data_IF_789573383872
#
_entry.id   IF_789573383872
#
_cell.length_a   1.000
_cell.length_b   1.000
_cell.length_c   1.000
_cell.angle_alpha   90.00
_cell.angle_beta   90.00
_cell.angle_gamma   90.00
#
_symmetry.space_group_name_H-M   'P 1'
#
loop_
_entity.id
_entity.type
_entity.pdbx_description
1 polymer ?
#
# COMPACT_ATOMS: atom_id res chain seq x y z
N UNK A 1 -34.14 12.23 -3.26
CA UNK A 1 -34.31 12.03 -4.68
C UNK A 1 -32.96 11.30 -4.99
N UNK A 2 -33.00 10.10 -5.85
CA UNK A 2 -31.38 9.61 -6.59
C UNK A 2 -30.58 10.44 -6.55
N UNK A 3 -29.12 10.97 -6.52
CA UNK A 3 -28.22 11.48 -6.89
C UNK A 3 -28.39 11.21 -8.52
N UNK A 4 -28.22 12.39 -9.09
CA UNK A 4 -28.03 12.29 -10.97
C UNK A 4 -26.09 12.25 -11.10
N UNK A 5 -25.72 12.34 -10.04
CA UNK A 5 -24.44 11.69 -10.82
C UNK A 5 -23.83 10.37 -9.42
N UNK A 6 -23.32 9.61 -9.88
CA UNK A 6 -22.71 8.45 -9.25
C UNK A 6 -21.00 8.22 -9.80
N UNK A 7 -20.13 8.77 -8.45
CA UNK A 7 -19.09 8.19 -8.80
C UNK A 7 -18.62 6.50 -8.10
N UNK A 8 -18.05 6.06 -9.13
CA UNK A 8 -18.36 4.96 -8.91
C UNK A 8 -16.87 4.21 -8.40
N UNK A 9 -15.80 5.00 -8.22
CA UNK A 9 -14.84 4.86 -7.23
C UNK A 9 -14.04 6.13 -7.32
N UNK A 10 -13.65 6.13 -5.97
CA UNK A 10 -12.49 7.84 -5.45
C UNK A 10 -11.66 7.04 -4.80
N UNK A 11 -10.49 7.27 -5.35
CA UNK A 11 -9.44 7.40 -4.88
C UNK A 11 -8.57 8.33 -4.69
N UNK A 12 -8.36 8.87 -2.91
CA UNK A 12 -7.27 9.58 -3.22
C UNK A 12 -6.03 9.46 -2.23
N UNK A 13 -5.05 9.84 -2.30
CA UNK A 13 -3.80 10.31 -1.74
C UNK A 13 -3.33 11.24 -0.67
N UNK A 14 -3.60 10.77 0.57
CA UNK A 14 -2.87 11.90 2.10
C UNK A 14 -3.80 13.01 1.77
N UNK A 15 -4.87 13.45 1.60
CA UNK A 15 -5.82 14.28 1.64
C UNK A 15 -5.75 15.20 2.86
N UNK A 16 -5.27 16.42 2.29
CA UNK A 16 -4.56 17.06 3.50
C UNK A 16 -5.76 18.77 3.56
N UNK A 17 -6.18 19.26 4.93
CA UNK A 17 -6.82 20.56 4.92
C UNK A 17 -5.97 21.24 4.43
N UNK A 18 -6.04 22.57 3.73
CA UNK A 18 -5.83 23.78 3.45
C UNK A 18 -5.72 24.25 4.85
N UNK A 19 -4.85 24.32 5.73
CA UNK A 19 -4.62 25.32 6.92
C UNK A 19 -4.11 26.70 6.21
N UNK A 20 -4.21 27.63 6.17
CA UNK A 20 -3.62 28.94 5.78
C UNK A 20 -2.37 28.92 6.90
N UNK A 21 -1.18 29.85 6.07
CA UNK A 21 0.19 30.02 7.01
C UNK A 21 -0.43 30.51 8.45
N UNK A 22 0.18 29.73 9.27
CA UNK A 22 -0.09 30.17 10.71
C UNK A 22 0.28 31.97 10.83
N UNK A 23 -0.36 32.64 11.76
CA UNK A 23 -0.36 33.77 11.84
C UNK A 23 1.19 34.25 12.71
N UNK A 24 2.16 33.49 12.98
CA UNK A 24 3.67 33.77 13.58
C UNK A 24 4.51 33.27 12.76
N UNK A 25 4.25 33.45 11.48
CA UNK A 25 5.46 33.75 9.87
C UNK A 25 5.42 35.32 10.16
N UNK A 26 6.56 36.18 10.10
CA UNK A 26 6.69 37.13 9.30
C UNK A 26 6.13 37.20 7.66
N UNK A 27 5.48 38.35 7.62
CA UNK A 27 4.62 38.53 6.00
C UNK A 27 3.81 37.24 5.71
N UNK A 28 2.94 37.32 6.80
CA UNK A 28 1.35 36.10 6.45
C UNK A 28 0.67 37.18 5.67
N UNK A 29 0.30 38.65 5.77
CA UNK A 29 -0.76 39.53 6.02
C UNK A 29 -1.63 39.42 4.32
N UNK A 30 -1.31 38.39 3.21
CA UNK A 30 -1.90 38.66 1.92
C UNK A 30 -2.24 37.23 1.46
N UNK A 31 -2.08 36.00 1.84
CA UNK A 31 -3.40 34.91 1.58
C UNK A 31 -4.06 34.53 2.69
N UNK A 32 -5.00 35.27 2.55
CA UNK A 32 -6.90 34.44 3.18
C UNK A 32 -7.85 34.89 1.49
N UNK A 33 -7.86 33.41 0.94
CA UNK A 33 -8.84 33.51 0.19
C UNK A 33 -9.47 32.39 0.04
N UNK A 34 -10.78 32.18 0.31
CA UNK A 34 -11.73 31.00 -0.17
C UNK A 34 -10.74 29.60 -0.41
N UNK A 35 -10.91 28.40 0.85
CA UNK A 35 -11.40 27.14 0.71
C UNK A 35 -12.16 26.45 1.69
N UNK A 36 -12.83 26.59 2.39
CA UNK A 36 -13.68 26.17 2.83
C UNK A 36 -13.85 24.88 2.19
N UNK A 37 -13.03 24.18 2.63
CA UNK A 37 -13.74 22.48 1.86
C UNK A 37 -15.21 21.99 2.68
N UNK A 38 -15.93 21.73 1.47
CA UNK A 38 -16.78 21.04 2.03
C UNK A 38 -16.83 19.86 2.41
N UNK A 39 -17.50 19.40 3.33
CA UNK A 39 -18.09 18.39 4.29
C UNK A 39 -17.25 17.04 3.69
N UNK A 40 -16.35 16.78 4.37
CA UNK A 40 -15.39 15.98 4.19
C UNK A 40 -16.06 14.27 4.03
N UNK A 41 -17.34 14.06 4.19
CA UNK A 41 -18.14 12.73 4.36
C UNK A 41 -18.48 12.32 3.44
N UNK A 42 -18.00 11.12 3.19
CA UNK A 42 -18.34 10.36 1.75
C UNK A 42 -19.84 10.03 1.61
N UNK A 43 -20.81 11.06 1.38
CA UNK A 43 -22.07 10.95 0.73
C UNK A 43 -22.28 9.88 -0.06
N UNK A 44 -23.36 9.26 0.14
CA UNK A 44 -24.34 8.14 -0.64
C UNK A 44 -23.97 8.12 -1.88
N UNK A 45 -23.33 9.13 -2.77
CA UNK A 45 -23.34 9.07 -4.31
C UNK A 45 -21.76 8.56 -4.60
N UNK A 46 -20.65 8.47 -3.64
CA UNK A 46 -19.64 7.31 -4.23
C UNK A 46 -20.04 6.23 -3.93
N UNK A 47 -19.66 4.95 -4.86
CA UNK A 47 -20.27 3.44 -4.50
C UNK A 47 -18.75 3.01 -3.68
N UNK A 48 -17.72 3.29 -3.89
CA UNK A 48 -16.50 2.73 -3.41
C UNK A 48 -15.53 3.83 -2.84
N UNK A 49 -14.71 3.87 -2.33
CA UNK A 49 -13.65 4.73 -1.97
C UNK A 49 -12.29 4.09 -1.22
N UNK A 50 -11.05 4.32 -1.75
CA UNK A 50 -9.64 4.53 -0.31
C UNK A 50 -9.00 5.63 -0.49
N UNK A 51 -8.41 5.62 0.69
CA UNK A 51 -7.68 6.50 0.76
C UNK A 51 -6.30 5.97 1.54
N UNK A 52 -5.01 6.62 0.74
CA UNK A 52 -4.06 6.30 1.10
C UNK A 52 -3.48 7.15 2.35
N UNK A 53 -3.39 7.02 3.57
CA UNK A 53 -2.52 7.97 4.60
C UNK A 53 -1.30 8.01 5.10
N UNK A 54 -0.51 9.21 4.70
CA UNK A 54 1.20 8.85 5.37
C UNK A 54 1.01 8.87 6.78
N UNK A 55 1.65 8.15 7.42
CA UNK A 55 2.01 7.79 8.64
C UNK A 55 3.16 8.75 9.28
N UNK A 56 4.42 8.84 8.46
CA UNK A 56 5.46 9.67 8.73
C UNK A 56 5.63 11.28 8.11
N UNK A 57 4.13 11.59 7.49
CA UNK A 57 4.22 13.10 7.55
C UNK A 57 4.01 13.53 8.89
N UNK A 58 4.35 14.69 9.46
CA UNK A 58 4.90 15.41 10.66
C UNK A 58 4.70 16.91 10.57
N UNK A 59 4.51 17.33 9.94
CA UNK A 59 4.45 18.64 9.05
C UNK A 59 3.20 19.17 10.11
N UNK A 60 2.60 20.07 10.86
CA UNK A 60 1.11 20.53 11.31
C UNK A 60 0.78 21.31 10.17
N UNK A 61 1.08 21.61 9.30
CA UNK A 61 0.18 22.03 8.18
C UNK A 61 -0.32 20.86 7.19
N UNK A 62 -0.09 19.99 7.44
CA UNK A 62 -0.54 18.84 6.58
C UNK A 62 -1.60 18.11 7.37
N UNK A 63 -2.45 18.68 7.98
CA UNK A 63 -3.64 17.63 8.79
C UNK A 63 -4.19 16.57 7.67
N UNK A 64 -4.48 15.43 8.63
CA UNK A 64 -5.48 14.76 7.17
C UNK A 64 -6.60 14.86 7.47
N UNK A 65 -7.46 14.78 6.17
CA UNK A 65 -8.67 15.33 6.09
C UNK A 65 -9.53 13.55 6.36
N UNK A 66 -9.66 12.68 7.14
CA UNK A 66 -10.22 11.65 6.98
C UNK A 66 -11.62 11.25 6.44
N UNK A 67 -11.76 10.43 5.80
CA UNK A 67 -13.60 9.79 5.46
C UNK A 67 -14.13 9.74 6.62
N UNK A 68 -13.86 10.00 7.73
CA UNK A 68 -14.99 9.37 9.00
C UNK A 68 -14.67 8.61 9.55
N UNK A 69 -16.05 7.77 9.91
CA UNK A 69 -16.73 6.64 10.73
C UNK A 69 -16.67 5.59 9.71
N UNK A 70 -15.49 5.41 9.10
CA UNK A 70 -15.65 3.73 8.53
C UNK A 70 -16.35 2.69 8.75
N UNK A 71 -16.41 2.78 9.85
CA UNK A 71 -17.61 1.36 10.67
C UNK A 71 -18.79 1.72 10.05
N UNK A 72 -19.61 2.95 10.18
CA UNK A 72 -20.49 3.41 9.70
C UNK A 72 -20.96 3.43 8.26
N UNK A 73 -20.29 3.50 7.86
CA UNK A 73 -19.77 3.80 6.35
C UNK A 73 -20.17 1.85 5.85
N UNK A 74 -19.63 1.22 5.79
CA UNK A 74 -19.21 -0.04 5.51
C UNK A 74 -20.47 -1.18 6.20
N UNK A 75 -21.01 -0.72 7.58
CA UNK A 75 -21.97 -1.25 7.99
C UNK A 75 -23.04 -0.77 7.16
N UNK A 76 -22.98 0.43 6.99
CA UNK A 76 -24.87 0.77 5.94
C UNK A 76 -24.70 0.52 4.38
N UNK A 77 -23.28 0.00 3.77
CA UNK A 77 -23.15 -1.06 2.67
C UNK A 77 -23.83 -2.53 3.07
N UNK A 78 -23.75 -2.75 4.45
CA UNK A 78 -23.99 -4.47 4.43
C UNK A 78 -23.00 -4.97 4.63
N UNK A 79 -21.53 -4.44 5.18
CA UNK A 79 -19.81 -4.85 4.87
C UNK A 79 -19.21 -4.95 5.65
N UNK A 80 -18.74 -5.69 6.95
CA UNK A 80 -17.81 -5.38 7.85
C UNK A 80 -16.72 -4.50 7.69
N UNK A 81 -16.00 -3.51 8.20
CA UNK A 81 -15.25 -2.82 8.15
C UNK A 81 -13.95 -3.14 7.54
N UNK A 82 -13.62 -4.36 8.48
CA UNK A 82 -12.29 -5.00 8.23
C UNK A 82 -12.06 -6.22 7.04
N UNK A 83 -13.51 -6.56 6.41
CA UNK A 83 -13.61 -6.48 5.20
C UNK A 83 -12.59 -6.50 3.96
N UNK A 84 -11.75 -7.46 3.77
CA UNK A 84 -10.93 -7.05 2.41
C UNK A 84 -11.12 -5.95 1.37
N UNK A 85 -12.91 -6.49 1.02
CA UNK A 85 -13.54 -6.04 -0.02
C UNK A 85 -14.50 -4.44 0.53
N UNK A 86 -14.76 -4.18 1.95
CA UNK A 86 -15.00 -3.37 2.00
C UNK A 86 -15.17 -2.30 1.13
N UNK A 87 -16.20 -1.56 0.91
CA UNK A 87 -16.33 -0.48 -0.12
C UNK A 87 -15.85 0.67 0.40
N UNK A 88 -15.35 0.89 1.49
CA UNK A 88 -14.89 2.29 2.03
C UNK A 88 -13.86 2.18 2.77
N UNK A 89 -12.41 2.08 2.29
CA UNK A 89 -11.44 1.77 3.10
C UNK A 89 -10.09 3.37 3.39
N UNK A 90 -9.83 3.37 4.39
CA UNK A 90 -8.50 4.26 4.76
C UNK A 90 -7.53 3.51 5.19
N UNK A 91 -6.36 3.38 4.57
CA UNK A 91 -5.22 2.75 4.82
C UNK A 91 -3.98 3.94 5.61
N UNK A 92 -3.47 3.62 6.17
CA UNK A 92 -2.20 4.24 6.95
C UNK A 92 -0.93 3.74 6.08
N UNK A 93 -0.10 3.89 5.07
CA UNK A 93 0.73 3.35 4.34
C UNK A 93 2.27 4.17 5.49
N UNK A 94 3.53 3.80 5.25
CA UNK A 94 4.56 4.47 5.50
C UNK A 94 5.04 5.09 4.46
N UNK A 95 6.06 6.62 5.42
CA UNK A 95 5.73 7.53 4.44
C UNK A 95 5.66 8.77 4.70
N UNK A 96 6.48 9.81 4.52
CA UNK A 96 5.74 10.92 4.36
C UNK A 96 5.01 11.42 3.00
N UNK A 97 4.07 12.70 3.24
CA UNK A 97 2.96 13.30 2.03
C UNK A 97 3.67 12.45 0.82
N UNK A 98 4.75 13.38 0.11
CA UNK A 98 5.19 12.59 -1.28
C UNK A 98 5.38 11.28 -1.63
N UNK A 99 5.50 10.50 -0.05
CA UNK A 99 5.98 9.45 -0.03
C UNK A 99 4.86 8.22 -0.59
N UNK A 100 3.69 8.41 -0.05
CA UNK A 100 2.46 8.05 -0.44
C UNK A 100 1.68 9.09 -2.06
N UNK A 101 1.67 10.14 -2.20
CA UNK A 101 1.26 10.68 -3.30
C UNK A 101 2.36 10.66 -4.35
N UNK A 102 3.59 10.65 -4.24
CA UNK A 102 4.24 9.94 -5.37
C UNK A 102 5.25 11.60 -5.59
N UNK A 103 5.87 12.05 -6.41
CA UNK A 103 5.83 13.12 -7.16
C UNK A 103 7.61 13.31 -6.85
N UNK A 104 7.89 12.20 -6.46
CA UNK A 104 9.85 12.52 -5.95
C UNK A 104 10.76 11.37 -6.81
N UNK A 105 12.05 11.25 -7.01
CA UNK A 105 12.68 10.37 -7.47
C UNK A 105 12.69 9.18 -6.73
N UNK A 106 12.42 8.62 -5.63
CA UNK A 106 12.04 7.48 -4.87
C UNK A 106 10.87 7.46 -4.61
N UNK A 107 10.54 5.91 -5.14
CA UNK A 107 9.13 5.69 -5.52
C UNK A 107 8.44 4.65 -4.73
N UNK A 108 9.33 3.79 -4.15
CA UNK A 108 9.13 2.43 -3.47
C UNK A 108 7.72 2.71 -2.35
N UNK A 109 7.55 3.39 -1.66
CA UNK A 109 6.41 3.26 -0.79
C UNK A 109 4.77 3.90 -1.84
N UNK A 110 5.62 5.20 -2.57
CA UNK A 110 4.04 5.35 -3.46
C UNK A 110 3.98 4.31 -4.24
N UNK A 111 4.92 3.75 -4.82
CA UNK A 111 4.26 2.74 -5.50
C UNK A 111 3.35 1.47 -4.97
N UNK A 112 3.78 1.17 -3.65
CA UNK A 112 2.56 0.61 -2.56
C UNK A 112 1.64 1.30 -2.41
N UNK A 113 1.26 2.36 -2.14
CA UNK A 113 -0.16 3.17 -2.41
C UNK A 113 -0.81 3.17 -3.47
N UNK A 114 0.06 3.40 -4.45
CA UNK A 114 -0.74 3.39 -5.91
C UNK A 114 -1.15 2.39 -6.43
N UNK A 115 -0.49 0.97 -6.15
CA UNK A 115 -1.08 -0.41 -6.23
C UNK A 115 -2.86 -0.76 -5.51
N UNK A 116 -2.53 -0.36 -4.42
CA UNK A 116 -3.12 -0.41 -3.85
C UNK A 116 -4.71 0.46 -4.16
N UNK A 117 -4.35 1.73 -4.39
CA UNK A 117 -5.74 2.44 -5.10
C UNK A 117 -6.54 1.73 -6.04
N UNK A 118 -5.38 1.49 -7.33
CA UNK A 118 -5.39 0.68 -8.63
C UNK A 118 -6.35 -0.54 -8.33
N UNK A 119 -6.23 -1.25 -7.37
CA UNK A 119 -6.30 -2.29 -7.26
C UNK A 119 -8.00 -2.20 -6.45
N UNK A 120 -8.27 -1.23 -5.92
CA UNK A 120 -10.14 -0.46 -5.66
C UNK A 120 -10.52 -0.54 -6.72
N UNK A 121 -9.97 0.63 -7.53
CA UNK A 121 -10.17 1.06 -9.01
C UNK A 121 -10.83 -0.51 -9.80
N UNK A 122 -9.93 -1.28 -9.91
CA UNK A 122 -10.31 -2.45 -10.88
C UNK A 122 -11.02 -3.03 -10.54
N UNK A 123 -11.86 -3.60 -8.99
CA UNK A 123 -12.18 -4.28 -8.19
C UNK A 123 -13.78 -3.55 -8.56
N UNK A 124 -13.77 -2.13 -8.76
CA UNK A 124 -15.13 -0.94 -8.75
C UNK A 124 -15.63 -1.06 -10.05
N UNK A 125 -14.60 -1.41 -11.17
CA UNK A 125 -15.02 -2.18 -12.39
C UNK A 125 -14.11 -1.02 -13.41
N UNK A 126 -13.44 -0.25 -13.08
CA UNK A 126 -12.67 0.64 -14.02
C UNK A 126 -11.77 0.23 -14.76
N UNK A 127 -11.51 0.67 -15.97
CA UNK A 127 -10.37 0.11 -17.19
C UNK A 127 -9.08 1.00 -16.86
N UNK A 128 -7.87 0.68 -16.32
CA UNK A 128 -6.64 0.86 -15.90
C UNK A 128 -5.90 0.88 -17.03
N UNK A 129 -5.22 2.21 -17.93
CA UNK A 129 -4.40 2.16 -18.71
C UNK A 129 -3.14 1.89 -18.31
N UNK A 130 -2.59 0.55 -18.64
CA UNK A 130 -1.08 0.07 -18.26
C UNK A 130 -0.17 -0.03 -19.11
N UNK A 131 -0.52 0.33 -20.31
CA UNK A 131 0.49 0.37 -21.59
C UNK A 131 1.62 0.89 -21.25
N UNK A 132 3.04 0.72 -21.96
CA UNK A 132 3.98 1.34 -21.47
C UNK A 132 4.32 2.76 -21.63
N UNK A 133 4.80 3.08 -20.81
CA UNK A 133 5.20 4.84 -20.65
C UNK A 133 4.12 5.35 -19.95
N UNK A 134 3.03 4.91 -19.64
CA UNK A 134 2.15 5.20 -18.28
C UNK A 134 2.96 5.10 -17.06
N UNK A 135 2.18 6.27 -15.95
CA UNK A 135 2.61 6.13 -14.60
C UNK A 135 2.25 4.72 -14.21
N UNK A 136 1.38 4.23 -14.81
CA UNK A 136 0.71 2.67 -14.26
C UNK A 136 1.96 1.32 -14.15
N UNK A 137 2.62 1.64 -15.26
CA UNK A 137 3.28 0.66 -16.04
C UNK A 137 4.69 0.34 -14.92
N UNK A 138 5.28 -0.84 -14.56
CA UNK A 138 6.31 -1.43 -14.00
C UNK A 138 6.63 -0.68 -12.63
N UNK A 139 5.22 -0.94 -11.10
CA UNK A 139 5.29 -0.56 -10.11
C UNK A 139 7.03 -1.14 -9.62
N UNK A 140 7.33 -0.62 -8.64
CA UNK A 140 8.33 -1.30 -7.93
C UNK A 140 8.02 -1.09 -6.15
N UNK A 141 6.90 -1.35 -5.60
CA UNK A 141 6.64 -1.82 -4.31
C UNK A 141 7.60 -1.99 -3.65
N UNK A 142 7.95 -1.44 -2.40
CA UNK A 142 8.65 -1.74 -1.64
C UNK A 142 9.07 -0.91 -0.14
N UNK A 143 8.51 -1.96 0.53
CA UNK A 143 7.78 -1.67 2.40
C UNK A 143 8.66 -0.87 2.65
N UNK A 144 10.33 -1.44 2.69
CA UNK A 144 11.69 -1.22 3.10
C UNK A 144 12.31 -0.15 2.46
N UNK A 145 11.63 0.69 1.59
CA UNK A 145 12.20 2.10 0.82
C UNK A 145 12.30 3.20 1.68
N UNK A 146 13.41 4.40 1.86
CA UNK A 146 13.35 5.22 2.25
C UNK A 146 11.97 5.93 2.77
N UNK A 147 11.78 6.65 3.93
CA UNK A 147 10.27 7.29 4.26
C UNK A 147 10.25 8.83 3.29
N UNK A 148 11.19 9.20 2.83
CA UNK A 148 11.29 10.27 1.96
C UNK A 148 11.29 9.96 0.90
N UNK A 149 10.44 10.48 -0.63
CA UNK A 149 10.37 10.59 -1.20
C UNK A 149 11.35 11.24 -2.58
N UNK A 150 12.49 12.02 -1.36
CA UNK A 150 13.33 12.52 -2.22
C UNK A 150 14.79 12.71 -1.77
N UNK A 151 15.67 11.99 -2.90
CA UNK A 151 17.16 11.73 -2.16
C UNK A 151 17.77 13.49 -2.50
N UNK A 152 17.34 14.31 -2.29
CA UNK A 152 17.57 15.74 -2.29
C UNK A 152 16.37 16.46 -1.31
N UNK A 153 15.97 16.57 -0.33
CA UNK A 153 15.07 17.39 0.14
C UNK A 153 14.98 18.72 0.02
N UNK A 154 14.25 19.77 -0.36
CA UNK A 154 14.37 21.04 -0.81
C UNK A 154 14.49 21.87 1.02
N UNK A 155 14.86 22.58 1.83
CA UNK A 155 14.27 23.10 3.05
C UNK A 155 12.80 23.85 2.74
N UNK A 156 12.47 23.98 3.38
CA UNK A 156 11.41 24.53 3.61
C UNK A 156 10.87 24.91 5.09
N UNK A 157 9.93 25.97 5.52
CA UNK A 157 9.91 26.89 6.43
C UNK A 157 8.84 25.70 7.24
N UNK A 158 8.05 25.23 6.61
CA UNK A 158 6.84 24.27 7.02
C UNK A 158 7.39 22.95 7.87
N UNK A 159 8.51 22.97 7.52
CA UNK A 159 9.24 21.59 8.06
C UNK A 159 9.55 21.95 10.00
N UNK A 160 9.56 22.98 10.57
CA UNK A 160 9.71 23.58 12.03
C UNK A 160 8.99 23.61 12.92
N UNK A 161 7.43 23.28 12.56
CA UNK A 161 6.11 22.50 13.62
C UNK A 161 6.13 21.32 13.19
N UNK A 162 6.49 20.32 13.87
CA UNK A 162 6.37 18.63 13.57
C UNK A 162 5.92 18.24 14.50
N UNK A 163 4.89 17.23 15.29
CA UNK A 163 4.35 16.36 15.65
C UNK A 163 3.66 15.45 14.51
N UNK A 164 3.40 13.81 15.74
CA UNK A 164 3.10 13.22 14.95
C UNK A 164 1.60 13.10 14.83
N UNK A 165 0.65 11.84 14.01
CA UNK A 165 -0.71 12.16 13.71
C UNK A 165 -1.31 11.62 14.91
N UNK A 166 -2.55 11.53 15.05
CA UNK A 166 -3.54 10.99 16.04
C UNK A 166 -3.26 8.90 15.60
N UNK A 167 -3.31 8.94 14.27
CA UNK A 167 -3.56 7.98 13.53
C UNK A 167 -4.76 6.73 13.48
N UNK A 168 -4.25 5.06 12.83
CA UNK A 168 -5.55 4.66 13.20
C UNK A 168 -5.97 4.07 14.54
N UNK A 169 -6.98 3.16 14.78
CA UNK A 169 -7.85 2.92 15.82
C UNK A 169 -7.61 1.50 15.84
N UNK A 170 -7.50 1.01 14.65
CA UNK A 170 -7.55 -0.51 14.40
C UNK A 170 -6.45 -1.17 13.31
N UNK A 171 -5.65 -2.66 13.40
CA UNK A 171 -5.29 -2.53 12.96
C UNK A 171 -5.12 -2.91 11.35
N UNK A 172 -6.31 -3.47 10.99
CA UNK A 172 -7.24 -3.23 9.53
C UNK A 172 -7.34 -1.63 8.85
N UNK A 173 -6.81 -0.59 9.32
CA UNK A 173 -6.42 0.19 8.90
C UNK A 173 -4.92 0.51 8.48
N UNK A 174 -4.35 -0.49 8.78
CA UNK A 174 -2.86 -0.51 8.88
C UNK A 174 -2.62 -1.23 7.45
N UNK A 175 -2.23 -0.27 6.35
CA UNK A 175 -1.38 -1.25 5.32
C UNK A 175 -0.22 -1.93 5.55
N UNK A 176 -0.61 -3.03 4.73
CA UNK A 176 0.57 -3.98 4.78
C UNK A 176 2.11 -3.91 4.62
N UNK A 177 2.41 -2.80 3.79
CA UNK A 177 3.59 -2.39 3.66
C UNK A 177 3.88 -1.83 5.26
N UNK A 178 3.33 -1.13 6.21
CA UNK A 178 3.37 -0.21 7.38
C UNK A 178 3.41 -1.76 8.54
N UNK A 179 2.39 -2.71 8.20
CA UNK A 179 2.86 -4.21 8.63
C UNK A 179 4.20 -4.68 8.75
N UNK A 180 4.66 -4.78 7.38
CA UNK A 180 5.93 -5.46 6.92
C UNK A 180 7.09 -4.48 7.87
N UNK A 181 6.80 -3.64 7.71
CA UNK A 181 7.98 -2.52 7.91
C UNK A 181 8.09 -2.39 9.59
N UNK A 182 6.83 -2.59 10.67
CA UNK A 182 7.01 -2.64 11.82
C UNK A 182 7.27 -3.85 12.23
N UNK A 183 7.40 -5.14 11.76
CA UNK A 183 7.57 -6.31 11.71
C UNK A 183 9.43 -6.72 11.30
N UNK A 184 10.15 -5.69 10.70
CA UNK A 184 10.87 -5.79 9.83
C UNK A 184 11.87 -6.06 11.30
N UNK A 185 13.14 -6.69 11.28
CA UNK A 185 14.12 -6.68 12.33
C UNK A 185 15.19 -4.95 12.31
N UNK A 186 15.46 -4.28 12.89
CA UNK A 186 15.99 -2.71 13.00
C UNK A 186 17.32 -3.00 11.94
N UNK A 187 18.18 -4.00 12.24
CA UNK A 187 19.33 -3.88 11.11
C UNK A 187 18.59 -4.11 9.38
N UNK A 188 17.62 -3.90 9.00
CA UNK A 188 17.51 -4.22 7.74
C UNK A 188 16.91 -2.34 7.43
N UNK A 189 16.24 -2.13 8.48
CA UNK A 189 15.93 -0.59 8.70
C UNK A 189 17.07 0.36 8.85
N UNK A 190 18.35 0.45 8.65
CA UNK A 190 19.41 1.47 9.15
C UNK A 190 19.50 1.65 10.63
N UNK A 191 18.83 0.72 11.19
CA UNK A 191 19.66 0.37 12.55
C UNK A 191 18.85 0.60 14.06
N UNK A 192 17.60 1.20 13.49
CA UNK A 192 16.24 1.23 14.74
C UNK A 192 15.26 0.37 14.13
N UNK A 193 14.15 0.19 14.96
CA UNK A 193 12.89 -0.19 14.51
C UNK A 193 11.83 0.59 14.47
N UNK A 194 10.80 0.46 13.37
CA UNK A 194 10.34 1.10 12.57
C UNK A 194 8.82 1.81 13.97
N UNK A 195 9.00 2.18 14.59
CA UNK A 195 8.04 2.52 15.61
C UNK A 195 7.39 4.45 15.80
N UNK A 196 7.01 4.56 14.75
CA UNK A 196 6.39 6.25 14.62
C UNK A 196 5.06 6.25 15.72
N UNK A 197 5.20 7.12 16.84
CA UNK A 197 3.65 7.29 17.66
C UNK A 197 2.22 7.22 17.07
N UNK A 198 2.38 7.98 15.29
CA UNK A 198 0.94 7.37 14.72
C UNK A 198 0.89 6.75 15.25
N UNK A 199 1.32 5.24 15.08
CA UNK A 199 0.46 3.88 14.79
C UNK A 199 0.57 3.22 16.74
N UNK A 200 0.72 4.01 17.83
CA UNK A 200 0.79 3.78 19.32
C UNK A 200 -0.41 3.46 19.77
N UNK A 201 -1.76 3.62 18.84
CA UNK A 201 -3.20 2.42 19.59
C UNK A 201 -3.19 1.53 18.90
N UNK A 202 -2.47 1.29 17.58
CA UNK A 202 -2.67 -0.37 17.16
C UNK A 202 -1.18 -1.19 17.41
N UNK A 203 -0.42 -0.68 18.35
CA UNK A 203 1.38 -0.88 18.69
C UNK A 203 1.00 -2.39 19.18
N UNK A 204 0.46 -2.92 20.25
CA UNK A 204 0.07 -4.24 20.95
C UNK A 204 -0.36 -5.33 20.01
N UNK A 205 -1.44 -5.14 18.82
CA UNK A 205 -1.64 -5.71 18.07
C UNK A 205 -0.44 -5.72 16.64
N UNK A 206 -0.17 -5.13 16.41
CA UNK A 206 0.98 -5.20 15.37
C UNK A 206 2.02 -5.64 15.86
N UNK A 207 2.64 -5.77 17.54
CA UNK A 207 3.57 -6.50 17.99
C UNK A 207 3.37 -8.44 18.26
N UNK A 208 2.01 -8.72 18.43
CA UNK A 208 1.19 -9.79 18.32
C UNK A 208 1.63 -10.59 17.00
N UNK A 209 1.77 -9.86 15.75
CA UNK A 209 1.97 -10.30 14.57
C UNK A 209 3.28 -11.10 14.14
N UNK A 210 3.80 -10.97 15.29
CA UNK A 210 5.74 -11.52 15.26
C UNK A 210 6.40 -11.21 13.87
N UNK A 211 7.93 -11.36 14.13
CA UNK A 211 8.33 -10.62 13.30
C UNK A 211 8.48 -11.20 12.03
N UNK A 212 8.72 -10.02 10.71
CA UNK A 212 8.56 -10.55 9.31
C UNK A 212 10.63 -10.41 9.05
N UNK A 213 10.67 -11.66 8.74
CA UNK A 213 11.80 -12.12 8.54
C UNK A 213 11.99 -12.88 7.52
N UNK A 214 10.95 -12.47 6.03
CA UNK A 214 11.16 -12.87 4.90
C UNK A 214 12.26 -12.48 3.98
N UNK A 215 13.04 -13.60 3.49
CA UNK A 215 14.41 -13.14 2.56
C UNK A 215 13.49 -13.89 1.40
N UNK A 216 13.67 -13.24 -0.04
CA UNK A 216 13.38 -13.74 -1.45
C UNK A 216 14.39 -15.19 -1.73
N UNK A 217 13.88 -15.55 -2.24
CA UNK A 217 14.28 -16.97 -2.64
C UNK A 217 15.57 -16.88 -3.71
N UNK A 218 16.50 -17.68 -2.95
CA UNK A 218 18.09 -17.25 -3.72
C UNK A 218 17.79 -17.97 -4.98
N UNK A 219 17.15 -19.51 -5.13
CA UNK A 219 17.32 -19.84 -6.14
C UNK A 219 15.90 -19.92 -7.29
N UNK A 220 15.99 -18.87 -7.97
CA UNK A 220 14.82 -18.14 -8.60
C UNK A 220 15.53 -18.73 -10.54
N UNK A 221 14.53 -19.40 -11.17
CA UNK A 221 14.79 -19.77 -12.23
C UNK A 221 14.30 -18.64 -13.21
N UNK A 222 13.75 -17.91 -13.07
CA UNK A 222 13.08 -17.09 -13.95
C UNK A 222 12.59 -15.51 -12.95
N UNK A 223 13.24 -14.39 -13.52
CA UNK A 223 12.22 -13.34 -12.94
C UNK A 223 11.50 -12.25 -14.28
N UNK A 224 10.72 -12.56 -14.55
CA UNK A 224 9.25 -12.02 -15.68
C UNK A 224 8.82 -11.11 -15.52
N UNK A 225 8.23 -10.05 -16.52
CA UNK A 225 7.44 -9.31 -16.67
C UNK A 225 6.49 -9.29 -16.77
N UNK A 226 4.97 -8.78 -15.91
CA UNK A 226 3.73 -9.35 -15.94
C UNK A 226 3.23 -8.60 -17.31
N UNK A 227 2.66 -9.26 -18.11
CA UNK A 227 1.83 -8.93 -19.36
C UNK A 227 0.51 -8.88 -18.77
N UNK A 228 0.15 -7.69 -19.82
CA UNK A 228 -1.74 -7.94 -19.71
C UNK A 228 -2.25 -9.00 -19.57
N UNK A 229 -3.02 -9.21 -18.92
CA UNK A 229 -4.08 -10.58 -18.22
C UNK A 229 -2.96 -11.91 -17.95
N UNK A 230 -1.79 -11.92 -17.75
CA UNK A 230 -1.24 -12.78 -16.93
C UNK A 230 -1.31 -12.92 -15.64
N UNK A 231 -1.64 -14.04 -15.26
CA UNK A 231 -1.55 -14.86 -13.64
C UNK A 231 -1.06 -15.54 -13.26
N UNK A 232 -0.59 -15.65 -11.78
CA UNK A 232 0.93 -16.45 -11.09
C UNK A 232 0.17 -17.72 -11.37
N UNK A 233 -1.02 -18.42 -11.98
CA UNK A 233 -1.06 -20.01 -12.76
C UNK A 233 -1.28 -20.01 -13.63
N UNK A 234 -1.04 -18.99 -14.74
CA UNK A 234 -0.55 -19.09 -16.02
C UNK A 234 1.40 -19.37 -15.68
N UNK A 235 2.11 -18.16 -15.11
CA UNK A 235 3.22 -18.23 -14.62
C UNK A 235 3.36 -19.94 -14.14
N UNK A 236 3.22 -20.59 -13.42
CA UNK A 236 2.95 -21.84 -12.83
C UNK A 236 2.93 -23.12 -13.85
N UNK A 237 1.56 -22.65 -14.91
CA UNK A 237 1.91 -23.78 -15.70
C UNK A 237 2.78 -23.63 -16.87
N UNK A 238 2.94 -22.39 -16.95
CA UNK A 238 3.95 -22.42 -18.10
C UNK A 238 5.92 -22.94 -17.89
N UNK A 239 5.95 -22.43 -16.32
CA UNK A 239 7.36 -22.88 -15.81
C UNK A 239 7.12 -24.58 -15.21
N UNK A 240 6.36 -24.75 -14.47
CA UNK A 240 5.97 -25.96 -14.00
C UNK A 240 5.34 -27.23 -14.33
N UNK A 241 4.78 -26.74 -15.59
CA UNK A 241 3.57 -27.84 -16.19
C UNK A 241 1.92 -27.79 -15.21
N UNK A 242 1.88 -26.82 -14.11
CA UNK A 242 1.10 -27.05 -13.24
C UNK A 242 0.61 -25.56 -12.33
N UNK A 243 -0.64 -25.48 -13.20
CA UNK A 243 -1.10 -24.16 -12.84
C UNK A 243 -1.49 -24.06 -10.73
N UNK A 244 -1.76 -25.16 -10.33
CA UNK A 244 -1.95 -25.03 -8.64
C UNK A 244 -0.28 -24.53 -8.33
N UNK A 245 0.20 -24.89 -8.32
CA UNK A 245 1.70 -24.12 -8.17
C UNK A 245 1.98 -22.39 -7.81
N UNK A 246 1.24 -22.00 -8.11
CA UNK A 246 1.17 -20.54 -8.39
C UNK A 246 1.16 -20.23 -6.89
N UNK A 247 0.97 -20.55 -5.90
CA UNK A 247 1.01 -20.60 -4.55
C UNK A 247 2.49 -20.11 -3.86
N UNK A 248 3.41 -21.52 -4.71
CA UNK A 248 4.84 -21.22 -4.38
C UNK A 248 5.49 -19.77 -4.76
N UNK A 249 4.53 -19.60 -6.37
CA UNK A 249 5.22 -18.16 -7.23
C UNK A 249 5.04 -17.08 -6.13
N UNK A 250 3.40 -17.02 -5.24
CA UNK A 250 3.25 -15.99 -4.74
C UNK A 250 3.95 -15.88 -3.37
N UNK A 251 4.03 -16.78 -2.78
CA UNK A 251 4.98 -16.88 -1.39
C UNK A 251 6.75 -16.59 -1.92
N UNK A 252 7.17 -16.72 -3.17
CA UNK A 252 8.21 -16.18 -3.63
C UNK A 252 8.28 -14.32 -3.67
N UNK A 253 7.21 -13.85 -3.51
CA UNK A 253 6.86 -12.34 -4.01
C UNK A 253 6.11 -11.81 -2.83
N UNK A 254 5.25 -12.21 -1.76
CA UNK A 254 4.90 -11.73 -0.54
C UNK A 254 5.65 -10.66 -0.12
N UNK A 255 7.22 -10.06 -0.54
CA UNK A 255 7.39 -8.83 0.11
C UNK A 255 7.03 -8.19 -1.04
N UNK A 256 6.16 -8.37 -2.25
CA UNK A 256 6.18 -7.15 -3.04
C UNK A 256 4.42 -7.10 -3.39
N UNK A 257 4.20 -8.24 -2.91
CA UNK A 257 2.64 -9.01 -3.66
C UNK A 257 1.56 -9.17 -2.11
N UNK A 258 0.61 -8.11 -2.24
CA UNK A 258 -0.24 -8.03 -0.89
C UNK A 258 -1.16 -9.34 -1.21
N UNK A 259 -1.75 -9.46 -2.12
CA UNK A 259 -2.99 -10.66 -3.10
C UNK A 259 -2.24 -11.22 -4.08
N UNK A 260 -2.31 -12.21 -4.55
CA UNK A 260 -2.00 -13.00 -5.42
C UNK A 260 -2.47 -12.55 -6.80
N UNK A 261 -3.69 -11.92 -6.70
CA UNK A 261 -4.45 -11.70 -8.50
C UNK A 261 -4.42 -10.05 -8.46
N UNK A 262 -3.69 -9.67 -7.64
CA UNK A 262 -2.97 -8.47 -7.87
C UNK A 262 -2.20 -7.85 -8.34
N UNK A 263 -1.56 -8.52 -9.39
CA UNK A 263 -0.25 -8.06 -10.68
C UNK A 263 -0.58 -7.28 -11.61
N UNK A 264 0.40 -6.62 -12.08
CA UNK A 264 0.00 -5.51 -12.92
C UNK A 264 1.02 -5.58 -13.61
N UNK A 265 0.53 -5.13 -15.22
CA UNK A 265 1.69 -5.16 -16.74
C UNK A 265 2.78 -4.36 -16.12
N UNK A 266 3.99 -4.99 -16.72
CA UNK A 266 5.47 -4.41 -16.22
C UNK A 266 5.87 -4.49 -14.62
N UNK A 267 5.16 -5.43 -13.77
CA UNK A 267 5.91 -5.68 -12.66
C UNK A 267 6.30 -7.20 -12.84
N UNK A 268 7.75 -6.86 -11.48
CA UNK A 268 8.45 -8.03 -11.77
C UNK A 268 7.90 -8.84 -10.84
N UNK A 269 8.16 -10.17 -11.44
CA UNK A 269 7.67 -11.52 -10.63
C UNK A 269 8.65 -12.76 -10.31
N UNK A 270 9.19 -13.48 -9.66
CA UNK A 270 10.15 -13.79 -9.35
C UNK A 270 9.56 -15.56 -9.26
N UNK A 271 9.74 -16.54 -10.37
CA UNK A 271 9.81 -17.85 -10.51
C UNK A 271 10.71 -18.60 -9.45
N UNK A 272 10.49 -19.60 -8.46
CA UNK A 272 11.56 -20.30 -7.66
C UNK A 272 11.82 -21.65 -8.42
N UNK A 273 12.83 -21.83 -8.11
CA UNK A 273 13.41 -23.00 -8.50
C UNK A 273 12.02 -23.80 -7.74
N UNK A 274 11.35 -25.37 -7.65
CA UNK A 274 10.89 -26.45 -7.28
C UNK A 274 11.89 -26.84 -6.59
N UNK A 275 11.70 -27.26 -5.27
CA UNK A 275 12.67 -28.07 -4.36
C UNK A 275 12.55 -29.37 -4.79
N UNK A 276 13.79 -29.73 -5.58
CA UNK A 276 13.84 -31.24 -5.72
C UNK A 276 13.34 -32.24 -5.07
N UNK A 277 12.27 -32.77 -5.87
CA UNK A 277 11.49 -33.87 -4.99
C UNK A 277 12.74 -35.66 -4.30
N UNK A 278 12.73 -34.70 -3.05
CA UNK A 278 13.88 -36.44 -2.41
C UNK A 278 13.92 -37.63 -3.65
N UNK A 279 14.82 -37.57 -4.03
CA UNK A 279 15.29 -39.07 -4.81
C UNK A 279 15.34 -39.73 -3.56
N UNK A 280 14.68 -40.56 -2.90
CA UNK A 280 15.22 -41.65 -2.22
C UNK A 280 13.79 -42.56 -1.47
N UNK A 281 13.97 -43.55 -1.91
CA UNK A 281 12.96 -44.64 -2.30
C UNK A 281 13.46 -45.86 -3.62
N UNK A 282 14.93 -46.29 -2.73
CA UNK A 282 15.29 -47.57 -3.60
C UNK A 282 14.08 -48.63 -3.99
N UNK A 283 13.73 -49.37 -5.06
CA UNK A 283 14.64 -50.07 -5.68
C UNK A 283 15.23 -51.06 -4.92
N UNK A 284 14.53 -51.86 -3.92
CA UNK A 284 14.63 -53.36 -3.75
C UNK A 284 14.00 -54.26 -4.13
N UNK A 285 15.29 -54.50 -5.29
CA UNK A 285 14.92 -56.25 -5.56
C UNK A 285 15.19 -56.91 -4.75
N UNK A 286 14.33 -58.24 -4.34
CA UNK A 286 14.74 -59.43 -3.68
C UNK A 286 14.09 -60.40 -4.56
N UNK A 287 14.58 -60.95 -5.79
CA UNK A 287 13.96 -62.43 -5.76
C UNK A 287 14.39 -63.36 -4.47
N UNK A 288 13.81 -64.18 -4.58
CA UNK A 288 14.03 -65.49 -3.64
C UNK A 288 12.82 -66.17 -3.02
#
# INVERSE_FOLDING_TARGET
>A
MAPQLRVRFLGVWDTVGALGVPEKLPFSGWFNREYDFHDPSLDAFVESARHAVAIDERRELFPVVSFGDLTQLNRSAGVEPDHPDAPYQEKWFPGVHGAIGGGGDIRGLSDDALVWVLAGASKAGLKLDTANGTRIHGFKPDALAPLANESKPEWSATQLLRDDRDGPRHVWQVAQAAQRRWRTPAHRLGGEPYRPDTLKHVAAELNAMGMWTFEPPADVLAVELVKPSDTLSHYAHRHYGDASLWRTIFKANIDTLDDPDEIFPGQEIRIPRLPEATASGDIGRAGG
#
